data_IF_644673204628
#
_entry.id   IF_644673204628
#
_cell.length_a   1.000
_cell.length_b   1.000
_cell.length_c   1.000
_cell.angle_alpha   90.00
_cell.angle_beta   90.00
_cell.angle_gamma   90.00
#
_symmetry.space_group_name_H-M   'P 1'
#
loop_
_entity.id
_entity.type
_entity.pdbx_description
1 polymer ?
#
# COMPACT_ATOMS: atom_id res chain seq x y z
N UNK A 1 -9.02 34.65 0.02
CA UNK A 1 -9.66 33.35 -0.29
C UNK A 1 -9.97 32.31 0.65
N UNK A 2 -11.08 31.53 1.10
CA UNK A 2 -11.08 30.26 2.04
C UNK A 2 -10.99 29.27 1.04
N UNK A 3 -9.74 28.52 1.31
CA UNK A 3 -9.98 27.06 1.31
C UNK A 3 -10.69 26.38 2.27
N UNK A 4 -10.80 25.48 1.76
CA UNK A 4 -11.88 23.99 2.67
C UNK A 4 -11.26 23.28 2.24
N UNK A 5 -10.62 22.49 3.23
CA UNK A 5 -10.01 21.23 3.36
C UNK A 5 -11.43 19.81 4.22
N UNK A 6 -11.33 18.80 3.73
CA UNK A 6 -12.28 18.06 4.35
C UNK A 6 -12.04 16.53 4.36
N UNK A 7 -11.25 16.47 5.53
CA UNK A 7 -10.55 14.70 5.38
C UNK A 7 -11.43 13.46 5.99
N UNK A 8 -11.29 12.28 5.67
CA UNK A 8 -12.36 11.50 5.96
C UNK A 8 -12.77 11.33 6.97
N UNK A 9 -13.18 11.64 8.03
CA UNK A 9 -13.74 12.15 9.20
C UNK A 9 -14.70 13.08 9.08
N UNK A 10 -14.91 13.58 8.17
CA UNK A 10 -16.31 14.39 7.67
C UNK A 10 -15.66 16.30 8.41
N UNK A 11 -14.71 16.29 9.05
CA UNK A 11 -14.58 17.74 9.31
C UNK A 11 -13.99 18.34 8.51
N UNK A 12 -13.78 20.22 8.52
CA UNK A 12 -14.14 20.51 7.56
C UNK A 12 -13.12 21.81 8.36
N UNK A 13 -12.04 21.67 7.35
CA UNK A 13 -10.43 22.34 7.99
C UNK A 13 -10.17 23.92 6.96
N UNK A 14 -10.07 24.85 7.73
CA UNK A 14 -9.58 26.05 6.92
C UNK A 14 -7.72 25.76 6.32
N UNK A 15 -7.30 26.97 5.50
CA UNK A 15 -6.22 26.88 5.30
C UNK A 15 -5.11 27.43 6.24
N UNK A 16 -5.17 27.48 7.21
CA UNK A 16 -4.08 27.33 8.20
C UNK A 16 -3.88 26.46 9.13
N UNK A 17 -5.73 25.43 9.33
CA UNK A 17 -5.14 24.31 9.86
C UNK A 17 -4.75 23.48 8.97
N UNK A 18 -4.89 23.39 7.93
CA UNK A 18 -4.22 21.99 6.55
C UNK A 18 -2.95 22.26 6.81
N UNK A 19 -2.05 23.64 6.82
CA UNK A 19 -0.87 23.78 6.57
C UNK A 19 0.07 23.71 7.97
N UNK A 20 -0.70 23.79 9.24
CA UNK A 20 -0.24 23.10 10.57
C UNK A 20 -0.34 21.90 10.96
N UNK A 21 -1.28 20.81 10.67
CA UNK A 21 -1.35 19.77 10.86
C UNK A 21 -0.64 19.10 9.42
N UNK A 22 -1.22 19.34 8.40
CA UNK A 22 -0.24 18.05 6.99
C UNK A 22 1.16 18.77 6.99
N UNK A 23 1.50 20.11 7.43
CA UNK A 23 2.66 20.73 6.99
C UNK A 23 3.73 20.57 8.36
N UNK A 24 3.37 19.70 9.35
CA UNK A 24 3.80 19.47 10.59
C UNK A 24 3.93 18.27 10.97
N UNK A 25 4.45 16.96 9.71
CA UNK A 25 4.91 15.84 9.41
C UNK A 25 6.47 16.08 8.70
N UNK A 26 8.03 15.88 9.40
CA UNK A 26 8.67 16.31 8.55
C UNK A 26 8.75 15.91 7.05
N UNK A 27 8.71 16.36 6.36
CA UNK A 27 8.52 16.88 4.43
C UNK A 27 9.71 15.27 4.28
N UNK A 28 10.87 15.47 4.75
CA UNK A 28 11.63 14.22 4.33
C UNK A 28 11.27 13.05 4.62
N UNK A 29 10.04 12.71 5.53
CA UNK A 29 9.43 11.38 5.50
C UNK A 29 8.40 10.57 4.61
N UNK A 30 7.52 11.65 4.77
CA UNK A 30 6.87 11.80 3.30
C UNK A 30 6.67 11.55 1.84
N UNK A 31 6.39 10.53 1.14
CA UNK A 31 6.37 9.80 -0.04
C UNK A 31 4.36 10.15 -0.50
N UNK A 32 4.01 11.07 -1.69
CA UNK A 32 3.25 10.80 -1.51
C UNK A 32 3.16 10.49 -3.53
N UNK A 33 2.82 8.92 -3.33
CA UNK A 33 2.21 8.84 -4.92
C UNK A 33 1.00 8.92 -5.71
N UNK A 34 0.91 9.90 -7.05
CA UNK A 34 -0.24 9.85 -7.30
C UNK A 34 -0.88 9.05 -8.48
N UNK A 35 -2.00 8.20 -8.32
CA UNK A 35 -2.25 7.07 -9.26
C UNK A 35 -3.89 7.23 -9.71
N UNK A 36 -4.38 6.91 -11.18
CA UNK A 36 -5.85 7.07 -11.77
C UNK A 36 -5.98 8.81 -12.12
N UNK A 37 -5.14 9.73 -12.10
CA UNK A 37 -4.66 11.08 -11.94
C UNK A 37 -6.10 11.41 -13.28
N UNK A 38 -7.03 12.04 -12.66
CA UNK A 38 -7.77 12.89 -14.11
C UNK A 38 -7.48 14.04 -13.67
N UNK A 39 -8.07 15.34 -15.01
CA UNK A 39 -8.14 16.22 -14.45
C UNK A 39 -8.68 16.70 -15.89
N UNK A 40 -10.03 17.68 -15.46
CA UNK A 40 -11.38 18.48 -16.39
C UNK A 40 -11.03 19.79 -15.82
N UNK A 41 -11.15 20.44 -16.95
CA UNK A 41 -10.94 22.20 -17.22
C UNK A 41 -12.16 22.21 -17.40
N UNK A 42 -12.67 23.66 -17.17
CA UNK A 42 -13.90 24.44 -17.51
C UNK A 42 -13.58 25.70 -17.21
N UNK A 43 -12.97 26.64 -18.05
CA UNK A 43 -12.49 28.37 -18.21
C UNK A 43 -11.90 28.14 -17.31
N UNK A 44 -12.30 28.91 -16.13
CA UNK A 44 -11.62 29.47 -14.65
C UNK A 44 -11.57 28.08 -13.70
N UNK A 45 -12.06 27.26 -13.82
CA UNK A 45 -12.41 26.28 -12.97
C UNK A 45 -11.72 25.00 -13.10
N UNK A 46 -11.03 24.08 -12.66
CA UNK A 46 -10.37 23.16 -12.68
C UNK A 46 -10.47 21.60 -11.37
N UNK A 47 -11.12 21.01 -12.32
CA UNK A 47 -11.05 19.35 -10.87
C UNK A 47 -9.97 18.78 -11.26
N UNK A 48 -9.13 18.65 -10.37
CA UNK A 48 -8.59 17.23 -10.58
C UNK A 48 -9.21 16.11 -9.55
N UNK A 49 -9.03 14.89 -9.75
CA UNK A 49 -9.27 13.42 -9.00
C UNK A 49 -8.63 12.16 -9.23
N UNK A 50 -8.04 11.53 -8.28
CA UNK A 50 -7.24 10.67 -8.39
C UNK A 50 -7.07 10.09 -7.12
N UNK A 51 -5.80 8.44 -7.62
CA UNK A 51 -5.95 7.96 -5.55
C UNK A 51 -4.16 8.72 -5.84
N UNK A 52 -4.16 8.35 -4.20
CA UNK A 52 -2.67 9.15 -3.36
C UNK A 52 -2.19 7.71 -2.79
N UNK A 53 -1.42 7.49 -2.63
CA UNK A 53 -0.29 6.44 -1.62
C UNK A 53 0.09 7.67 -1.08
N UNK A 54 0.15 7.69 0.46
CA UNK A 54 1.08 8.44 1.22
C UNK A 54 1.77 7.02 2.16
N UNK A 55 3.05 7.08 1.95
CA UNK A 55 4.34 6.27 2.81
C UNK A 55 4.43 7.48 3.74
N UNK A 56 4.41 7.04 4.54
CA UNK A 56 5.24 8.12 6.27
C UNK A 56 6.49 6.88 7.07
N UNK A 57 7.28 7.22 6.78
CA UNK A 57 8.38 6.78 7.53
C UNK A 57 8.78 7.54 8.66
N UNK A 58 8.32 7.17 9.99
CA UNK A 58 8.32 7.73 11.59
C UNK A 58 9.47 6.73 11.99
N UNK A 59 9.81 6.83 13.17
CA UNK A 59 10.68 6.11 13.89
C UNK A 59 10.08 4.85 14.72
N UNK A 60 8.48 4.45 14.18
CA UNK A 60 8.00 3.24 14.58
C UNK A 60 7.57 2.60 13.78
N UNK A 61 7.79 2.89 12.45
CA UNK A 61 7.44 1.88 11.14
C UNK A 61 7.34 2.45 10.27
N UNK A 62 6.85 2.13 8.99
CA UNK A 62 6.18 2.70 7.62
C UNK A 62 4.70 2.52 8.44
N UNK A 63 4.31 3.65 8.02
CA UNK A 63 2.26 3.78 7.71
C UNK A 63 2.15 3.79 6.42
N UNK A 64 1.94 3.04 5.66
CA UNK A 64 0.91 3.34 4.32
C UNK A 64 -0.50 3.33 4.31
N UNK A 65 -0.78 4.67 3.81
CA UNK A 65 -2.40 4.76 3.60
C UNK A 65 -2.89 5.24 2.32
N UNK A 66 -3.66 4.68 1.81
CA UNK A 66 -4.38 5.05 0.83
C UNK A 66 -5.46 5.68 0.59
N UNK A 67 -5.94 7.07 -0.16
CA UNK A 67 -6.69 7.63 -0.18
C UNK A 67 -7.27 8.14 -2.19
N UNK A 68 -8.60 8.21 -1.75
CA UNK A 68 -8.96 9.05 -2.94
C UNK A 68 -8.95 10.28 -2.78
N UNK A 69 -8.42 11.79 -3.64
CA UNK A 69 -8.60 12.93 -3.89
C UNK A 69 -9.73 13.61 -4.75
N UNK A 70 -10.21 14.85 -4.71
CA UNK A 70 -10.81 15.85 -5.40
C UNK A 70 -10.05 16.62 -5.27
N UNK A 71 -9.34 17.33 -6.02
CA UNK A 71 -9.34 18.90 -5.81
C UNK A 71 -10.03 20.26 -6.61
N UNK A 72 -10.37 21.05 -6.24
CA UNK A 72 -11.10 21.82 -7.18
C UNK A 72 -10.27 23.57 -7.31
N UNK A 73 -9.51 23.76 -8.50
CA UNK A 73 -9.36 24.91 -8.54
C UNK A 73 -10.04 26.02 -9.19
N UNK A 74 -9.08 26.88 -9.03
CA UNK A 74 -9.85 28.38 -9.66
C UNK A 74 -8.50 29.32 -9.85
N UNK A 75 -8.73 29.55 -10.67
CA UNK A 75 -7.94 30.72 -11.67
C UNK A 75 -7.95 31.84 -11.16
N UNK A 76 -7.08 32.90 -10.84
CA UNK A 76 -6.78 34.42 -10.45
C UNK A 76 -5.66 34.93 -10.73
N UNK A 77 -6.18 36.12 -11.64
CA UNK A 77 -4.61 36.90 -12.20
C UNK A 77 -3.39 35.98 -12.83
N UNK A 78 -4.16 35.21 -13.48
CA UNK A 78 -3.23 33.92 -14.13
C UNK A 78 -2.84 33.11 -13.68
N UNK A 79 -3.02 32.53 -12.37
CA UNK A 79 -2.57 31.76 -11.19
C UNK A 79 -3.76 30.86 -10.98
N UNK A 80 -3.57 29.51 -10.77
CA UNK A 80 -4.20 28.48 -10.39
C UNK A 80 -4.20 28.63 -9.09
N UNK A 81 -5.49 28.18 -8.30
CA UNK A 81 -5.83 28.58 -6.70
C UNK A 81 -6.45 26.97 -6.25
N UNK A 82 -6.15 25.96 -5.16
CA UNK A 82 -6.83 25.23 -5.06
C UNK A 82 -7.54 26.06 -3.96
N UNK A 83 -9.22 25.46 -3.60
CA UNK A 83 -10.04 26.47 -3.15
C UNK A 83 -10.72 25.46 -2.50
N UNK A 84 -11.23 24.11 -2.77
CA UNK A 84 -11.40 22.98 -2.31
C UNK A 84 -10.77 21.50 -2.07
N UNK A 85 -10.50 20.53 -1.17
CA UNK A 85 -9.89 19.36 -1.39
C UNK A 85 -10.91 18.86 -0.37
N UNK A 86 -11.03 16.80 -1.14
CA UNK A 86 -11.37 16.29 -0.16
C UNK A 86 -10.64 15.16 -0.41
N UNK A 87 -10.45 14.31 0.49
CA UNK A 87 -9.38 13.25 1.03
C UNK A 87 -10.78 11.95 1.28
N UNK A 88 -11.12 11.39 1.05
CA UNK A 88 -11.80 9.85 1.14
C UNK A 88 -10.63 8.52 1.45
N UNK A 89 -10.57 8.02 2.59
CA UNK A 89 -9.43 7.14 2.80
C UNK A 89 -10.03 6.01 2.33
N UNK A 90 -9.28 5.10 0.88
CA UNK A 90 -9.67 4.24 0.87
C UNK A 90 -9.64 2.67 2.55
N UNK A 91 -9.87 2.43 2.87
CA UNK A 91 -9.40 1.34 3.95
C UNK A 91 -9.21 0.09 2.85
N UNK A 92 -8.02 -0.48 3.66
CA UNK A 92 -7.45 -1.85 3.28
C UNK A 92 -8.45 -2.97 2.57
N UNK A 93 -8.79 -3.07 1.36
CA UNK A 93 -9.49 -4.14 1.30
C UNK A 93 -9.18 -5.41 1.71
N UNK A 94 -10.27 -5.57 3.23
CA UNK A 94 -10.78 -7.06 3.81
C UNK A 94 -11.38 -7.72 2.50
N UNK A 95 -10.33 -8.41 1.85
CA UNK A 95 -10.83 -9.47 0.99
C UNK A 95 -11.03 -9.99 2.22
N UNK A 96 -12.69 -11.13 2.32
CA UNK A 96 -12.52 -12.50 3.47
C UNK A 96 -11.53 -12.89 3.12
N UNK A 97 -10.55 -13.12 4.55
CA UNK A 97 -9.96 -13.97 4.50
C UNK A 97 -9.91 -15.47 4.65
N UNK A 98 -9.35 -15.92 3.25
CA UNK A 98 -9.43 -17.36 2.60
C UNK A 98 -8.79 -18.20 3.81
N UNK A 99 -9.73 -19.14 4.20
CA UNK A 99 -9.07 -19.97 5.42
C UNK A 99 -8.60 -21.18 4.68
N UNK A 100 -7.43 -20.97 4.42
CA UNK A 100 -6.02 -21.99 3.72
C UNK A 100 -6.02 -23.42 4.98
N UNK A 101 -6.45 -24.41 4.00
CA UNK A 101 -6.07 -25.47 4.86
C UNK A 101 -4.38 -25.82 5.86
N UNK A 102 -4.24 -26.14 7.12
CA UNK A 102 -3.04 -26.48 7.56
C UNK A 102 -2.13 -27.51 6.61
N UNK A 103 -2.48 -28.40 6.11
CA UNK A 103 -1.48 -29.08 5.26
C UNK A 103 -1.12 -28.15 3.81
N UNK A 104 -1.72 -27.35 3.18
CA UNK A 104 -1.63 -26.68 2.29
C UNK A 104 -0.29 -25.63 2.90
N UNK A 105 -0.94 -25.05 4.27
CA UNK A 105 0.08 -23.51 4.60
C UNK A 105 1.31 -24.73 4.68
N UNK A 106 1.48 -25.92 4.98
CA UNK A 106 2.85 -26.52 5.96
C UNK A 106 3.41 -26.66 5.00
N UNK A 107 2.76 -26.82 3.62
CA UNK A 107 3.62 -27.39 2.15
C UNK A 107 4.72 -25.79 2.12
N UNK A 108 3.83 -24.93 2.46
CA UNK A 108 4.81 -23.19 1.62
C UNK A 108 5.53 -22.95 3.03
N UNK A 109 6.01 -23.38 4.32
CA UNK A 109 6.36 -23.65 5.03
C UNK A 109 8.40 -23.83 4.51
N UNK A 110 9.39 -23.15 4.38
CA UNK A 110 10.84 -22.89 4.56
C UNK A 110 11.76 -21.83 4.05
N UNK A 111 12.67 -21.66 3.12
CA UNK A 111 13.57 -21.21 3.50
C UNK A 111 13.66 -20.79 1.53
N UNK A 112 13.49 -19.53 1.40
CA UNK A 112 13.42 -19.10 -0.65
C UNK A 112 14.66 -18.24 -0.21
N UNK A 113 15.44 -18.23 -1.49
CA UNK A 113 16.61 -17.18 -2.16
C UNK A 113 16.04 -16.28 -3.02
N UNK A 114 16.00 -14.94 -2.58
CA UNK A 114 15.59 -13.96 -3.64
C UNK A 114 16.60 -13.58 -4.57
N UNK A 115 17.89 -13.26 -3.70
CA UNK A 115 19.19 -13.06 -4.17
C UNK A 115 20.16 -13.87 -3.18
N UNK A 116 21.58 -13.66 -3.65
CA UNK A 116 22.78 -14.42 -3.02
C UNK A 116 22.64 -13.54 -1.76
N UNK A 117 22.75 -14.64 -0.24
CA UNK A 117 22.66 -14.34 1.01
C UNK A 117 21.12 -12.91 1.35
N UNK A 118 20.05 -12.58 0.47
CA UNK A 118 18.85 -12.75 0.55
C UNK A 118 17.84 -13.92 0.94
N UNK A 119 17.51 -14.22 2.01
CA UNK A 119 16.88 -14.86 2.52
C UNK A 119 15.42 -14.78 2.95
N UNK A 120 14.30 -15.36 2.15
CA UNK A 120 12.93 -14.87 3.27
C UNK A 120 12.75 -16.00 3.85
N UNK A 121 12.43 -16.20 4.62
CA UNK A 121 11.49 -17.92 5.85
C UNK A 121 10.42 -17.51 6.05
N UNK A 122 9.66 -18.57 5.31
CA UNK A 122 8.21 -18.76 5.35
C UNK A 122 7.83 -19.82 6.81
N UNK A 123 7.31 -18.99 7.73
CA UNK A 123 7.10 -19.75 9.21
C UNK A 123 5.31 -19.83 9.17
N UNK A 124 5.08 -21.23 9.50
CA UNK A 124 3.97 -21.11 9.86
C UNK A 124 3.59 -20.74 11.65
N UNK A 125 2.18 -19.84 12.26
CA UNK A 125 2.37 -19.56 13.29
C UNK A 125 0.57 -19.69 13.23
N UNK A 126 -0.20 -21.31 14.02
CA UNK A 126 -1.14 -21.82 14.16
C UNK A 126 -2.04 -21.88 12.61
N UNK A 127 -3.00 -20.93 12.65
CA UNK A 127 -3.63 -20.82 10.97
C UNK A 127 -3.43 -19.91 10.08
N UNK A 128 -1.58 -19.15 10.18
CA UNK A 128 -1.10 -18.03 9.61
C UNK A 128 0.12 -18.43 9.39
N UNK A 129 0.62 -17.72 8.63
CA UNK A 129 1.79 -17.49 7.74
C UNK A 129 2.63 -16.02 8.07
N UNK A 130 3.98 -16.36 8.25
CA UNK A 130 4.40 -15.04 8.88
C UNK A 130 5.87 -15.28 7.67
N UNK A 131 5.98 -14.32 7.50
CA UNK A 131 7.25 -13.56 6.70
C UNK A 131 8.75 -13.49 7.16
N UNK A 132 9.90 -13.83 7.48
CA UNK A 132 10.71 -12.80 7.86
C UNK A 132 12.09 -12.83 7.11
N UNK A 133 12.65 -11.52 6.34
CA UNK A 133 13.25 -10.92 5.70
C UNK A 133 14.09 -9.98 6.30
N UNK A 134 15.33 -10.34 6.39
CA UNK A 134 16.55 -8.95 7.29
C UNK A 134 15.76 -8.73 8.24
N UNK A 135 15.01 -9.78 9.15
CA UNK A 135 15.05 -9.75 10.79
C UNK A 135 13.77 -8.57 10.63
N UNK A 136 12.93 -8.61 9.73
CA UNK A 136 11.46 -8.06 10.11
C UNK A 136 10.44 -8.89 9.93
N UNK A 137 9.73 -9.35 10.26
CA UNK A 137 8.52 -9.95 10.25
C UNK A 137 7.37 -9.10 9.87
N UNK A 138 6.32 -10.22 8.96
CA UNK A 138 5.70 -9.76 8.82
C UNK A 138 4.40 -10.63 8.30
N UNK A 139 3.24 -10.44 8.80
CA UNK A 139 2.09 -11.40 8.21
C UNK A 139 1.49 -11.74 6.78
N UNK A 140 1.23 -12.72 6.67
CA UNK A 140 0.89 -13.36 5.23
C UNK A 140 -0.92 -12.99 5.34
N UNK A 141 -1.74 -12.48 4.41
CA UNK A 141 -2.91 -13.08 4.34
C UNK A 141 -3.27 -13.32 3.32
N UNK A 142 -4.14 -14.86 3.01
CA UNK A 142 -4.43 -15.16 1.92
C UNK A 142 -5.71 -14.90 1.33
N UNK A 143 -5.08 -14.59 0.08
CA UNK A 143 -6.32 -14.18 -1.03
C UNK A 143 -6.84 -15.44 -1.85
N UNK A 144 -5.76 -16.61 -1.85
CA UNK A 144 -6.36 -17.46 -2.80
C UNK A 144 -5.27 -18.47 -2.19
N UNK A 145 -5.30 -19.87 -2.17
CA UNK A 145 -4.61 -21.28 -1.57
C UNK A 145 -3.34 -20.69 -2.16
N UNK A 146 -2.80 -20.26 -3.11
CA UNK A 146 -1.20 -20.10 -3.08
C UNK A 146 -0.86 -18.31 -3.33
N UNK A 147 -2.19 -17.63 -3.33
CA UNK A 147 -1.70 -16.03 -3.19
C UNK A 147 -1.70 -15.49 -1.82
N UNK A 148 -0.87 -14.56 -1.66
CA UNK A 148 -1.20 -13.93 -0.34
C UNK A 148 -0.46 -12.51 -0.50
N UNK A 149 -1.56 -11.56 0.39
CA UNK A 149 -0.65 -10.32 0.40
C UNK A 149 0.40 -10.31 1.68
N UNK A 150 0.96 -8.90 1.70
CA UNK A 150 1.91 -8.40 2.80
C UNK A 150 1.71 -6.92 3.39
N UNK A 151 0.24 -6.77 4.12
CA UNK A 151 0.23 -5.60 3.66
C UNK A 151 1.07 -4.84 4.78
N UNK A 152 2.09 -4.90 5.62
CA UNK A 152 2.77 -4.32 5.74
C UNK A 152 4.01 -3.69 5.15
N UNK A 153 4.20 -4.66 3.99
CA UNK A 153 5.28 -3.94 2.46
C UNK A 153 4.38 -3.73 1.35
N UNK A 154 2.76 -3.86 1.32
CA UNK A 154 2.20 -3.51 0.25
C UNK A 154 2.84 -4.67 -0.65
N UNK A 155 3.02 -6.06 -0.52
CA UNK A 155 3.63 -7.18 -1.62
C UNK A 155 2.76 -7.83 -1.62
N UNK A 156 2.58 -8.62 -2.56
CA UNK A 156 2.21 -10.13 -3.26
C UNK A 156 3.19 -10.81 -3.32
N UNK A 157 2.91 -11.82 -2.91
CA UNK A 157 3.75 -13.37 -2.91
C UNK A 157 2.61 -14.37 -3.33
N UNK A 158 3.09 -15.24 -4.54
CA UNK A 158 2.47 -16.35 -4.99
C UNK A 158 3.55 -17.51 -4.79
N UNK A 159 3.01 -18.68 -4.13
CA UNK A 159 3.72 -19.99 -3.98
C UNK A 159 3.74 -20.76 -5.47
N UNK A 160 4.44 -21.17 -6.15
CA UNK A 160 4.49 -21.83 -7.27
C UNK A 160 4.78 -23.07 -7.21
N UNK A 161 3.59 -24.12 -7.38
CA UNK A 161 4.37 -25.55 -7.36
C UNK A 161 4.46 -26.12 -8.91
N UNK A 162 5.68 -27.34 -8.83
CA UNK A 162 5.86 -28.19 -10.02
C UNK A 162 4.37 -28.99 -10.27
N UNK A 163 5.15 -29.93 -11.41
CA UNK A 163 3.94 -30.94 -11.71
C UNK A 163 3.73 -31.83 -10.88
N UNK A 164 4.65 -32.01 -9.94
CA UNK A 164 4.47 -33.31 -8.87
C UNK A 164 3.39 -32.22 -8.00
N UNK A 165 3.29 -31.40 -7.30
CA UNK A 165 2.50 -30.74 -6.41
C UNK A 165 3.55 -29.57 -5.10
N UNK A 166 4.56 -30.07 -5.52
CA UNK A 166 5.76 -29.39 -4.73
C UNK A 166 6.28 -28.00 -4.94
N UNK A 167 6.12 -26.99 -4.13
CA UNK A 167 6.40 -26.10 -4.02
C UNK A 167 7.83 -25.59 -4.59
N UNK A 168 8.21 -25.06 -5.51
CA UNK A 168 9.43 -24.79 -6.25
C UNK A 168 9.94 -23.21 -5.88
N UNK A 169 9.51 -22.24 -5.61
CA UNK A 169 9.83 -20.93 -5.59
C UNK A 169 8.39 -19.95 -5.26
N UNK A 170 8.75 -18.93 -5.02
CA UNK A 170 7.90 -17.59 -4.79
C UNK A 170 7.93 -16.63 -5.64
N UNK A 171 7.14 -16.18 -6.40
CA UNK A 171 6.89 -14.54 -6.76
C UNK A 171 6.34 -13.85 -6.33
N UNK A 172 7.43 -12.50 -6.04
CA UNK A 172 6.52 -11.26 -5.47
C UNK A 172 6.59 -10.25 -6.49
N UNK A 173 5.56 -9.54 -6.31
CA UNK A 173 4.61 -8.47 -6.98
C UNK A 173 5.22 -7.59 -5.78
N UNK A 174 5.57 -6.63 -5.88
CA UNK A 174 5.86 -4.97 -6.08
C UNK A 174 5.40 -4.02 -6.86
N UNK A 175 4.05 -3.69 -6.58
CA UNK A 175 3.30 -2.73 -7.34
C UNK A 175 3.99 -3.04 -8.86
N UNK A 176 3.83 -3.74 -9.55
CA UNK A 176 4.41 -4.18 -10.88
C UNK A 176 5.63 -4.70 -10.86
N UNK A 177 6.19 -4.36 -9.97
CA UNK A 177 7.73 -5.49 -10.37
C UNK A 177 8.03 -6.60 -10.13
N UNK A 178 8.48 -7.76 -10.65
CA UNK A 178 8.68 -9.19 -10.03
C UNK A 178 10.15 -8.94 -9.70
N UNK A 179 10.06 -9.82 -8.82
CA UNK A 179 11.10 -10.84 -8.15
C UNK A 179 10.72 -12.76 -7.79
N UNK A 180 11.70 -13.55 -7.68
CA UNK A 180 11.68 -14.76 -7.85
C UNK A 180 12.40 -15.49 -6.47
N UNK A 181 12.00 -15.48 -5.46
CA UNK A 181 12.49 -16.29 -4.68
C UNK A 181 12.36 -18.22 -4.41
N UNK A 182 13.58 -18.90 -5.13
CA UNK A 182 13.84 -19.95 -5.29
C UNK A 182 13.68 -20.88 -4.12
N UNK A 183 13.06 -21.76 -3.38
CA UNK A 183 12.81 -22.66 -2.46
C UNK A 183 14.23 -23.55 -2.02
N UNK A 184 14.48 -23.21 -1.15
CA UNK A 184 16.42 -24.05 -0.92
C UNK A 184 15.95 -24.93 0.61
N UNK A 185 14.89 -24.71 1.08
CA UNK A 185 15.00 -25.24 2.22
C UNK A 185 13.50 -25.49 2.48
#
# INVERSE_FOLDING_TARGET
MSFTHVFSDGRVYDRAYHLNTGGNQDPAHLTLELFDETVRVYGDAAVTSGRVLVRNQNRGGEVVAQSRYTNTYTRRQGRWQIVASQWTRIPPQERAAITVSPNILDAYVGQYELAPNLIITIMREGNRLISEARGRRSELTPETETQFSVPAANLRITFVRNADGQVTHITINDNGREGQARKIR
#
